data_IF_533215297536
#
_entry.id   IF_533215297536
#
_cell.length_a   1.000
_cell.length_b   1.000
_cell.length_c   1.000
_cell.angle_alpha   90.00
_cell.angle_beta   90.00
_cell.angle_gamma   90.00
#
_symmetry.space_group_name_H-M   'P 1'
#
loop_
_entity.id
_entity.type
_entity.pdbx_description
1 polymer ?
#
# COMPACT_ATOMS: atom_id res chain seq x y z
N UNK A 1 3.52 17.83 -19.36
CA UNK A 1 3.68 17.27 -19.04
C UNK A 1 4.94 17.21 -18.03
N UNK A 2 5.06 16.57 -16.45
CA UNK A 2 5.97 17.35 -15.69
C UNK A 2 6.72 16.24 -15.64
N UNK A 3 8.16 16.07 -15.74
CA UNK A 3 9.31 15.34 -15.93
C UNK A 3 9.53 14.79 -14.25
N UNK A 4 8.56 13.52 -13.90
CA UNK A 4 8.93 13.20 -12.19
C UNK A 4 10.61 13.17 -12.26
N UNK A 5 11.39 13.78 -10.91
CA UNK A 5 12.70 13.64 -10.47
C UNK A 5 13.43 12.43 -10.69
N UNK A 6 14.35 12.15 -10.87
CA UNK A 6 15.35 11.15 -11.34
C UNK A 6 15.19 10.21 -9.55
N UNK A 7 15.05 10.54 -8.47
CA UNK A 7 14.96 10.11 -7.48
C UNK A 7 13.32 9.37 -7.17
N UNK A 8 12.50 10.28 -7.73
CA UNK A 8 10.93 9.53 -8.14
C UNK A 8 10.80 8.51 -8.84
N UNK A 9 11.71 8.27 -10.29
CA UNK A 9 11.92 7.74 -10.93
C UNK A 9 12.72 6.28 -10.66
N UNK A 10 13.92 6.66 -9.76
CA UNK A 10 14.24 5.74 -8.99
C UNK A 10 13.43 4.73 -8.06
N UNK A 11 12.74 5.14 -7.44
CA UNK A 11 11.59 4.51 -6.65
C UNK A 11 10.64 3.53 -7.39
N UNK A 12 10.39 3.89 -8.81
CA UNK A 12 9.38 3.01 -9.50
C UNK A 12 10.01 1.99 -9.98
N UNK A 13 11.05 2.37 -10.47
CA UNK A 13 12.20 1.22 -11.14
C UNK A 13 12.68 0.08 -10.19
N UNK A 14 13.32 0.57 -9.09
CA UNK A 14 13.33 -0.38 -8.19
C UNK A 14 11.53 -1.44 -7.86
N UNK A 15 10.77 -1.39 -8.42
CA UNK A 15 9.59 -1.67 -7.94
C UNK A 15 8.54 -3.08 -8.90
N UNK A 16 9.34 -3.12 -9.74
CA UNK A 16 9.07 -4.22 -10.86
C UNK A 16 9.64 -5.09 -11.02
N UNK A 17 9.78 -6.52 -10.68
CA UNK A 17 10.13 -7.55 -11.22
C UNK A 17 11.06 -7.05 -12.61
N UNK A 18 10.40 -6.93 -13.85
CA UNK A 18 10.80 -6.79 -14.95
C UNK A 18 11.54 -5.84 -14.72
N UNK A 19 11.78 -4.59 -13.61
CA UNK A 19 13.05 -3.30 -13.84
C UNK A 19 13.81 -3.35 -13.01
N UNK A 20 13.74 -4.92 -12.46
CA UNK A 20 15.10 -5.19 -11.42
C UNK A 20 16.99 -5.28 -11.86
N UNK A 21 16.03 -5.67 -13.20
CA UNK A 21 17.86 -5.13 -13.97
C UNK A 21 17.93 -4.16 -15.38
N UNK A 22 16.89 -2.93 -15.24
CA UNK A 22 17.18 -1.56 -15.58
C UNK A 22 17.54 -0.57 -15.05
N UNK A 23 17.93 -0.12 -15.77
CA UNK A 23 18.70 0.98 -15.51
C UNK A 23 17.82 2.18 -15.76
N UNK A 24 17.83 3.45 -15.15
CA UNK A 24 17.49 4.50 -15.40
C UNK A 24 17.81 5.07 -16.47
N UNK A 25 18.44 4.65 -17.40
CA UNK A 25 18.47 4.81 -18.87
C UNK A 25 17.63 4.46 -19.66
N UNK A 26 17.06 2.99 -19.11
CA UNK A 26 16.22 2.35 -19.79
C UNK A 26 14.48 2.88 -19.43
N UNK A 27 14.63 3.67 -18.13
CA UNK A 27 13.23 4.24 -18.05
C UNK A 27 13.19 5.64 -17.83
N UNK A 28 13.83 6.93 -18.80
CA UNK A 28 14.37 8.10 -18.20
C UNK A 28 12.84 8.90 -18.45
N UNK A 29 11.82 8.66 -18.64
CA UNK A 29 10.38 9.25 -18.94
C UNK A 29 9.50 8.76 -17.90
N UNK A 30 8.65 9.40 -17.16
CA UNK A 30 7.29 9.40 -16.81
C UNK A 30 6.35 10.34 -17.13
N UNK A 31 5.07 9.94 -17.09
CA UNK A 31 4.22 11.26 -17.15
C UNK A 31 3.26 11.26 -16.10
N UNK A 32 2.64 12.01 -15.67
CA UNK A 32 1.13 12.16 -14.43
C UNK A 32 0.45 12.73 -15.68
N UNK A 33 -1.10 12.08 -16.14
CA UNK A 33 -2.39 12.65 -16.33
C UNK A 33 -3.56 12.54 -15.36
N UNK A 34 -4.25 13.14 -15.62
CA UNK A 34 -5.66 12.51 -14.87
C UNK A 34 -6.22 11.29 -14.83
N UNK A 35 -6.48 10.99 -14.06
CA UNK A 35 -6.95 9.36 -14.17
C UNK A 35 -8.19 9.21 -14.38
N UNK A 36 -8.85 8.29 -15.53
CA UNK A 36 -10.36 7.77 -15.69
C UNK A 36 -10.94 7.34 -14.49
N UNK A 37 -10.50 7.15 -13.36
CA UNK A 37 -11.20 7.16 -12.54
C UNK A 37 -11.79 8.30 -11.87
N UNK A 38 -11.56 9.15 -11.93
CA UNK A 38 -12.01 10.71 -11.82
C UNK A 38 -10.94 11.60 -10.40
N UNK A 39 -11.57 12.54 -9.64
CA UNK A 39 -11.11 13.06 -9.12
C UNK A 39 -10.43 12.42 -7.70
N UNK A 40 -8.97 12.76 -7.54
CA UNK A 40 -8.26 12.32 -6.56
C UNK A 40 -7.50 10.65 -7.24
N UNK A 41 -7.37 10.51 -8.51
CA UNK A 41 -6.68 9.73 -9.03
C UNK A 41 -5.70 10.32 -10.00
N UNK A 42 -4.70 9.70 -10.31
CA UNK A 42 -3.38 9.93 -11.35
C UNK A 42 -3.23 8.96 -12.16
N UNK A 43 -3.15 8.96 -13.30
CA UNK A 43 -2.14 7.67 -14.17
C UNK A 43 -0.63 7.88 -14.28
N UNK A 44 -0.21 7.31 -13.67
CA UNK A 44 1.49 7.39 -14.64
C UNK A 44 1.70 6.53 -15.09
N UNK A 45 2.35 7.27 -16.52
CA UNK A 45 3.10 5.96 -17.32
C UNK A 45 4.58 6.59 -17.95
N UNK A 46 4.58 5.16 -17.84
CA UNK A 46 6.37 4.97 -17.98
C UNK A 46 6.80 4.56 -19.51
N UNK A 47 7.82 5.33 -19.97
CA UNK A 47 8.18 4.88 -20.99
C UNK A 47 9.62 3.92 -21.25
N UNK A 48 10.02 3.26 -22.01
CA UNK A 48 11.34 2.51 -22.13
C UNK A 48 11.34 2.67 -23.08
N UNK A 49 13.15 3.26 -23.13
CA UNK A 49 13.81 3.63 -24.52
C UNK A 49 13.72 2.68 -25.91
N UNK A 50 12.59 1.55 -25.68
CA UNK A 50 12.22 1.04 -26.56
C UNK A 50 10.58 1.24 -27.16
N UNK A 51 10.39 2.56 -26.58
CA UNK A 51 9.30 3.28 -26.71
C UNK A 51 7.97 1.80 -26.31
N UNK A 52 8.12 1.53 -25.48
CA UNK A 52 6.93 0.14 -25.04
C UNK A 52 6.21 1.43 -23.36
N UNK A 53 5.00 1.37 -23.32
CA UNK A 53 4.59 2.32 -22.41
C UNK A 53 4.00 1.23 -21.35
N UNK A 54 4.33 1.16 -20.12
CA UNK A 54 3.50 0.65 -18.91
C UNK A 54 2.31 1.80 -18.03
N UNK A 55 1.78 1.63 -18.13
CA UNK A 55 0.59 2.68 -17.03
C UNK A 55 0.37 1.85 -15.74
N UNK A 56 0.00 2.68 -14.85
CA UNK A 56 -0.62 2.41 -13.15
C UNK A 56 -1.74 3.74 -12.65
N UNK A 57 -2.91 3.40 -12.44
CA UNK A 57 -3.51 4.63 -11.84
C UNK A 57 -2.91 4.58 -10.50
N UNK A 58 -3.27 5.24 -9.46
CA UNK A 58 -2.43 5.50 -8.19
C UNK A 58 -3.49 7.06 -7.60
N UNK A 59 -3.72 6.86 -6.14
CA UNK A 59 -4.43 7.75 -5.46
C UNK A 59 -3.89 9.02 -5.71
N UNK A 60 -4.49 10.23 -5.46
CA UNK A 60 -3.23 11.41 -5.42
C UNK A 60 -2.73 11.96 -3.97
N UNK A 61 -3.80 11.19 -3.02
CA UNK A 61 -3.79 11.96 -1.46
C UNK A 61 -3.11 11.29 -0.71
N UNK A 62 -2.83 11.28 0.78
CA UNK A 62 -2.32 10.31 1.56
C UNK A 62 -3.34 9.21 2.35
N UNK A 63 -2.69 7.97 2.05
CA UNK A 63 -3.18 6.57 2.61
C UNK A 63 -2.02 6.15 2.69
N UNK A 64 -2.97 5.30 3.60
CA UNK A 64 -2.56 4.05 4.69
C UNK A 64 -2.49 2.79 4.91
N UNK A 65 -1.44 2.17 4.65
CA UNK A 65 -1.90 0.68 4.95
C UNK A 65 -1.21 0.59 6.83
N UNK A 66 -2.26 -0.39 7.60
CA UNK A 66 -2.14 -0.52 8.87
C UNK A 66 -2.03 -1.43 9.75
N UNK A 67 -1.00 -1.76 10.79
CA UNK A 67 -1.74 -3.71 11.60
C UNK A 67 -2.08 -2.90 12.52
N UNK A 68 -3.01 -3.03 13.35
CA UNK A 68 -3.75 -2.83 14.67
C UNK A 68 -3.95 -4.02 15.42
N UNK A 69 -3.80 -4.10 16.32
CA UNK A 69 -3.70 -5.24 17.62
C UNK A 69 -5.15 -4.44 18.32
N UNK A 70 -5.67 -5.42 18.75
CA UNK A 70 -6.34 -5.83 20.38
C UNK A 70 -6.24 -6.62 21.76
N UNK A 71 -6.20 -6.37 22.92
CA UNK A 71 -5.94 -7.29 23.92
C UNK A 71 -6.81 -8.09 24.65
N UNK A 72 -8.03 -8.33 23.95
CA UNK A 72 -8.89 -9.16 23.52
C UNK A 72 -8.77 -9.87 22.73
N UNK A 73 -8.01 -10.16 21.68
CA UNK A 73 -7.27 -10.63 20.52
C UNK A 73 -5.55 -11.01 19.98
N UNK A 74 -5.21 -11.30 21.63
CA UNK A 74 -3.60 -11.32 21.79
C UNK A 74 -2.56 -11.67 20.32
N UNK A 75 -3.33 -12.93 19.71
CA UNK A 75 -2.30 -13.52 18.97
C UNK A 75 -2.96 -13.21 17.09
N UNK A 76 -4.02 -12.38 17.19
CA UNK A 76 -4.16 -11.64 16.06
C UNK A 76 -3.86 -10.33 15.94
N UNK A 77 -3.81 -9.58 14.52
CA UNK A 77 -3.54 -8.55 14.17
C UNK A 77 -4.44 -8.30 12.78
N UNK A 78 -5.13 -7.22 13.37
CA UNK A 78 -6.19 -6.86 11.54
C UNK A 78 -5.58 -6.19 10.83
N UNK A 79 -4.87 -5.83 10.01
CA UNK A 79 -4.05 -5.50 8.91
C UNK A 79 -5.55 -4.71 7.68
N UNK A 80 -5.36 -3.54 7.35
CA UNK A 80 -6.14 -2.73 6.50
C UNK A 80 -5.91 -1.20 6.23
N UNK A 81 -6.41 -0.74 5.18
CA UNK A 81 -5.86 0.54 4.84
C UNK A 81 -7.22 1.71 5.25
N UNK A 82 -6.69 2.80 5.24
CA UNK A 82 -7.26 4.35 5.16
C UNK A 82 -6.89 5.05 4.30
N UNK A 83 -7.92 6.00 4.30
CA UNK A 83 -7.60 7.54 3.41
C UNK A 83 -7.43 9.08 4.30
N UNK A 84 -7.76 8.30 5.76
CA UNK A 84 -8.02 9.33 6.68
C UNK A 84 -6.70 8.60 7.43
N UNK A 85 -6.16 9.24 8.71
CA UNK A 85 -5.26 9.08 9.60
C UNK A 85 -5.32 7.63 10.24
N UNK A 86 -4.23 7.02 10.78
CA UNK A 86 -4.73 5.11 10.85
C UNK A 86 -5.19 5.21 12.79
N UNK A 87 -4.72 6.67 13.58
CA UNK A 87 -5.35 6.77 14.86
C UNK A 87 -6.51 6.94 14.44
N UNK A 88 -7.24 7.96 13.67
CA UNK A 88 -8.88 8.06 14.06
C UNK A 88 -9.24 6.62 13.27
N UNK A 89 -8.91 5.90 12.24
CA UNK A 89 -9.48 4.37 11.88
C UNK A 89 -9.40 3.67 12.92
N UNK A 90 -8.69 3.55 13.86
CA UNK A 90 -8.64 2.37 14.87
C UNK A 90 -9.29 3.01 15.77
N UNK A 91 -9.69 4.73 16.30
CA UNK A 91 -10.76 5.46 17.11
C UNK A 91 -12.12 4.82 16.35
N UNK A 92 -12.36 4.94 15.28
CA UNK A 92 -13.76 4.58 14.13
C UNK A 92 -14.11 3.07 14.74
N UNK A 93 -13.16 2.50 14.66
CA UNK A 93 -13.35 0.89 14.72
C UNK A 93 -13.73 0.57 16.31
N UNK A 94 -12.78 1.48 16.88
CA UNK A 94 -12.85 1.02 18.60
C UNK A 94 -14.11 1.32 19.19
N UNK A 95 -14.84 2.26 18.37
CA UNK A 95 -16.25 2.88 18.87
C UNK A 95 -17.54 1.65 18.27
N UNK A 96 -16.91 0.70 17.26
CA UNK A 96 -18.03 -0.47 16.81
C UNK A 96 -18.99 -0.84 17.92
N UNK A 97 -20.16 -1.36 17.83
CA UNK A 97 -20.52 -2.02 18.80
C UNK A 97 -20.45 -3.61 18.64
N UNK A 98 -19.92 -3.89 19.69
CA UNK A 98 -19.03 -5.52 20.07
C UNK A 98 -17.44 -5.36 20.37
N UNK A 99 -17.11 -4.47 20.36
CA UNK A 99 -15.40 -3.68 20.70
C UNK A 99 -15.32 -3.95 21.94
N UNK A 100 -14.91 -4.52 23.10
CA UNK A 100 -14.61 -4.53 24.30
C UNK A 100 -13.83 -3.77 24.89
N UNK A 101 -12.76 -3.17 24.14
CA UNK A 101 -10.92 -2.54 24.14
C UNK A 101 -10.76 -2.19 22.66
N UNK A 102 -10.25 -0.75 23.08
CA UNK A 102 -9.92 -0.14 22.22
C UNK A 102 -8.65 -0.65 21.01
N UNK A 103 -8.41 -0.32 20.14
CA UNK A 103 -7.58 -1.20 19.28
C UNK A 103 -6.29 0.16 19.39
N UNK A 104 -5.07 -0.36 19.08
CA UNK A 104 -3.73 0.48 19.10
C UNK A 104 -3.32 0.16 17.84
N UNK A 105 -2.94 1.29 17.20
CA UNK A 105 -1.69 1.08 15.62
C UNK A 105 -0.56 0.73 16.25
N UNK A 106 -0.37 -0.46 15.63
CA UNK A 106 1.15 -1.28 15.67
C UNK A 106 2.21 -0.51 15.22
N UNK A 107 1.54 -0.74 13.62
CA UNK A 107 2.57 0.14 12.38
C UNK A 107 1.51 0.80 11.55
N UNK A 108 1.97 1.49 10.83
CA UNK A 108 1.18 2.20 9.80
C UNK A 108 2.56 2.83 8.10
N UNK A 109 2.04 2.42 7.44
CA UNK A 109 3.14 2.62 6.33
C UNK A 109 2.04 3.74 5.32
N UNK A 110 2.80 5.22 4.91
CA UNK A 110 1.80 5.66 4.24
C UNK A 110 2.40 5.11 2.91
N UNK A 111 0.81 5.41 2.24
CA UNK A 111 1.58 5.14 0.42
C UNK A 111 0.27 5.58 -0.29
N UNK A 112 -0.09 5.53 -1.69
CA UNK A 112 -0.94 5.79 -2.19
C UNK A 112 -1.43 4.53 -3.12
N UNK A 113 -2.73 4.19 -3.23
CA UNK A 113 -3.29 3.25 -3.36
C UNK A 113 -3.07 2.18 -2.33
N UNK A 114 -3.86 2.73 -1.19
CA UNK A 114 -3.83 2.05 -0.38
C UNK A 114 -4.75 0.56 -0.06
N UNK A 115 -5.45 0.47 -0.44
CA UNK A 115 -6.68 -0.36 -1.11
C UNK A 115 -6.10 -1.14 -1.69
N UNK A 116 -5.05 -0.99 -2.83
CA UNK A 116 -4.25 -2.39 -3.64
C UNK A 116 -3.77 -3.01 -2.99
N UNK A 117 -2.58 -1.84 -2.14
CA UNK A 117 -1.45 -2.35 -1.72
C UNK A 117 -2.02 -3.71 -0.32
N UNK A 118 -3.28 -2.99 0.15
CA UNK A 118 -3.35 -3.95 1.49
C UNK A 118 -4.06 -5.22 0.85
N UNK A 119 -4.80 -5.12 -0.53
CA UNK A 119 -5.27 -6.60 -0.89
C UNK A 119 -4.03 -7.38 -1.30
N UNK A 120 -2.65 -6.87 -1.45
CA UNK A 120 -1.52 -7.39 -2.21
C UNK A 120 -0.84 -8.15 -1.03
N UNK A 121 -1.10 -7.29 0.36
CA UNK A 121 -0.60 -7.95 1.50
C UNK A 121 -1.35 -8.88 2.38
N UNK A 122 -2.84 -9.08 1.81
CA UNK A 122 -3.79 -9.85 2.18
C UNK A 122 -3.45 -11.44 1.64
N UNK A 123 -2.79 -10.88 0.27
CA UNK A 123 -2.84 -12.38 -1.05
C UNK A 123 -1.28 -12.79 -0.19
N UNK A 124 -0.29 -12.01 -0.13
CA UNK A 124 1.15 -12.84 0.58
C UNK A 124 1.12 -13.30 1.71
N UNK A 125 -0.03 -12.62 2.71
CA UNK A 125 -0.20 -13.35 3.91
C UNK A 125 -1.17 -14.10 4.41
N UNK A 126 -2.03 -14.63 3.14
CA UNK A 126 -3.21 -15.55 3.10
C UNK A 126 -3.28 -16.82 3.60
N UNK A 127 -1.87 -17.18 4.13
CA UNK A 127 -1.91 -18.64 4.86
C UNK A 127 -2.16 -18.35 6.61
N UNK A 128 -1.79 -17.60 7.02
CA UNK A 128 -1.81 -16.69 7.90
C UNK A 128 -3.53 -16.04 8.33
N UNK A 129 -4.12 -15.62 7.32
CA UNK A 129 -5.41 -15.55 7.51
C UNK A 129 -6.22 -16.38 8.17
N UNK A 130 -7.14 -15.98 9.33
CA UNK A 130 -7.98 -16.69 10.27
C UNK A 130 -9.50 -16.72 9.08
N UNK A 131 -9.81 -16.12 8.53
CA UNK A 131 -10.77 -15.83 7.51
C UNK A 131 -10.70 -15.28 6.34
N UNK A 132 -11.30 -15.83 5.73
CA UNK A 132 -11.21 -14.99 4.12
C UNK A 132 -12.13 -13.66 4.29
N UNK A 133 -13.28 -13.39 4.80
CA UNK A 133 -14.16 -12.20 5.02
C UNK A 133 -13.80 -11.95 6.02
N UNK A 134 -12.75 -11.85 6.78
CA UNK A 134 -12.18 -11.04 7.52
C UNK A 134 -10.56 -10.65 7.53
N UNK A 135 -10.32 -9.02 7.82
CA UNK A 135 -8.63 -8.96 7.74
C UNK A 135 -7.52 -8.60 9.38
N UNK A 136 -7.88 -10.34 9.55
CA UNK A 136 -7.51 -10.59 10.69
C UNK A 136 -6.63 -11.89 10.42
N UNK A 137 -4.92 -11.61 11.14
CA UNK A 137 -4.06 -12.50 10.34
C UNK A 137 -3.30 -13.11 11.56
N UNK A 138 -3.45 -14.48 11.84
CA UNK A 138 -2.35 -14.98 13.03
C UNK A 138 -0.63 -15.16 12.71
N UNK A 139 -0.29 -13.89 12.41
CA UNK A 139 1.02 -13.60 12.51
C UNK A 139 2.25 -12.17 13.05
N UNK A 140 3.49 -12.69 13.38
CA UNK A 140 3.65 -11.55 14.28
C UNK A 140 3.66 -10.40 13.82
N UNK A 141 4.11 -8.97 14.33
CA UNK A 141 4.04 -7.72 14.25
C UNK A 141 5.24 -7.57 13.40
N UNK A 142 6.43 -8.32 13.57
CA UNK A 142 7.76 -8.20 12.85
C UNK A 142 7.68 -8.75 11.18
N UNK A 143 6.47 -9.95 11.29
CA UNK A 143 6.31 -10.45 9.28
C UNK A 143 5.58 -9.55 8.95
N UNK A 144 4.24 -9.08 9.39
CA UNK A 144 3.50 -8.05 8.66
C UNK A 144 3.92 -6.68 8.54
N UNK A 145 4.81 -6.41 9.38
CA UNK A 145 5.21 -5.34 9.34
C UNK A 145 6.74 -4.85 7.73
N UNK A 146 7.61 -6.29 8.08
CA UNK A 146 7.86 -6.94 6.20
C UNK A 146 7.35 -6.79 5.19
N UNK A 147 5.89 -7.39 5.41
CA UNK A 147 5.40 -8.11 3.98
C UNK A 147 4.55 -6.77 3.81
N UNK A 148 4.38 -5.33 4.16
CA UNK A 148 3.60 -3.92 4.32
C UNK A 148 5.51 -3.54 3.38
N UNK A 149 6.36 -3.08 4.04
CA UNK A 149 7.44 -2.63 3.50
C UNK A 149 7.90 -3.07 2.31
N UNK A 150 7.89 -4.83 2.04
CA UNK A 150 8.28 -5.00 1.01
C UNK A 150 7.37 -4.73 -0.26
N UNK A 151 6.20 -5.36 -0.11
CA UNK A 151 5.42 -4.71 -0.80
C UNK A 151 4.89 -3.41 -1.05
N UNK A 152 4.80 -2.64 -0.13
CA UNK A 152 4.59 -1.14 -0.45
C UNK A 152 5.76 -0.57 -1.08
N UNK A 153 7.07 -0.54 -1.54
CA UNK A 153 7.68 0.11 -1.81
C UNK A 153 6.93 0.78 -3.27
N UNK A 154 6.34 -0.20 -4.05
CA UNK A 154 5.43 0.21 -5.37
C UNK A 154 4.84 1.16 -4.96
N UNK A 155 4.39 1.65 -3.85
CA UNK A 155 3.42 2.71 -3.20
C UNK A 155 3.79 3.69 -2.79
N UNK A 156 5.05 3.79 -2.56
CA UNK A 156 5.24 5.16 -2.31
C UNK A 156 5.06 6.39 -3.26
#
# INVERSE_FOLDING_TARGET
MERITLEKAQQFISLEDDFTNKTIEDCPYFTLTPSPRGEGWETVTYYTARRSSTYMDRGTGDQWVYVLSNPTTPNLLKIGYTKNTPDERAKQISAATGVALPYKVEFAFKCFNGEQLEGEVHRYLSEFRVNNQREFFEVSLEEAQKAIEKLGVRYL
#
